data_IF_835367071449
#
_entry.id   IF_835367071449
#
_cell.length_a   1.000
_cell.length_b   1.000
_cell.length_c   1.000
_cell.angle_alpha   90.00
_cell.angle_beta   90.00
_cell.angle_gamma   90.00
#
_symmetry.space_group_name_H-M   'P 1'
#
loop_
_entity.id
_entity.type
_entity.pdbx_description
1 polymer ?
#
# COMPACT_ATOMS: atom_id res chain seq x y z
N UNK A 1 -76.90 23.04 20.11
CA UNK A 1 -76.40 22.72 18.72
C UNK A 1 -76.68 23.99 18.12
N UNK A 2 -75.25 24.90 17.67
CA UNK A 2 -74.28 24.54 16.90
C UNK A 2 -73.38 25.83 16.51
N UNK A 3 -71.99 26.49 16.73
CA UNK A 3 -71.71 27.18 16.98
C UNK A 3 -70.48 27.20 15.65
N UNK A 4 -70.73 28.07 14.76
CA UNK A 4 -70.22 28.34 13.56
C UNK A 4 -68.81 29.17 13.30
N UNK A 5 -67.53 29.47 13.12
CA UNK A 5 -66.90 30.10 11.99
C UNK A 5 -66.08 30.65 12.78
N UNK A 6 -64.86 30.38 13.27
CA UNK A 6 -63.61 30.51 13.98
C UNK A 6 -62.67 31.36 12.52
N UNK A 7 -62.50 32.45 12.95
CA UNK A 7 -61.59 33.18 12.36
C UNK A 7 -60.05 32.44 12.25
N UNK A 8 -59.78 32.71 11.15
CA UNK A 8 -58.38 32.71 10.63
C UNK A 8 -56.99 33.06 10.94
N UNK A 9 -56.10 32.21 11.46
CA UNK A 9 -54.98 32.14 11.97
C UNK A 9 -53.77 31.55 11.46
N UNK A 10 -53.03 33.12 10.62
CA UNK A 10 -52.11 32.24 9.61
C UNK A 10 -50.63 31.75 10.38
N UNK A 11 -50.49 30.30 10.77
CA UNK A 11 -49.51 29.68 10.82
C UNK A 11 -48.57 29.68 10.12
N UNK A 12 -46.90 30.28 10.79
CA UNK A 12 -46.02 30.48 10.45
C UNK A 12 -45.12 29.52 10.63
N UNK A 13 -44.78 28.59 9.49
CA UNK A 13 -44.26 27.28 9.89
C UNK A 13 -42.88 27.52 9.95
N UNK A 14 -42.21 27.85 10.63
CA UNK A 14 -40.60 27.87 10.73
C UNK A 14 -40.35 26.25 10.93
N UNK A 15 -40.12 25.85 9.66
CA UNK A 15 -39.27 24.70 9.21
C UNK A 15 -37.85 24.44 9.55
N UNK A 16 -37.71 24.35 11.58
CA UNK A 16 -36.44 23.87 11.87
C UNK A 16 -35.85 22.77 10.51
N UNK A 17 -34.95 23.18 10.15
CA UNK A 17 -34.02 22.11 8.90
C UNK A 17 -33.12 21.81 10.72
N UNK A 18 -33.58 20.38 10.17
CA UNK A 18 -32.30 19.55 11.32
C UNK A 18 -31.02 19.68 10.96
N UNK A 19 -30.43 20.12 12.15
CA UNK A 19 -29.15 20.66 12.13
C UNK A 19 -28.26 18.95 11.56
N UNK A 20 -27.70 19.39 10.92
CA UNK A 20 -26.72 18.03 10.51
C UNK A 20 -25.74 17.90 11.33
N UNK A 21 -26.11 16.54 12.57
CA UNK A 21 -25.24 16.94 13.19
C UNK A 21 -23.74 16.27 12.90
N UNK A 22 -22.84 17.17 12.78
CA UNK A 22 -21.55 17.21 12.29
C UNK A 22 -21.21 16.64 13.41
N UNK A 23 -20.34 15.17 13.15
CA UNK A 23 -19.80 14.11 13.45
C UNK A 23 -18.59 14.40 13.86
N UNK A 24 -18.14 15.39 14.58
CA UNK A 24 -16.82 15.59 14.87
C UNK A 24 -15.63 14.58 14.88
N UNK A 25 -14.62 14.51 13.60
CA UNK A 25 -13.83 13.80 13.83
C UNK A 25 -12.82 13.22 14.95
N UNK A 26 -13.28 12.09 14.97
CA UNK A 26 -11.58 11.69 16.18
C UNK A 26 -10.62 12.73 16.73
N UNK A 27 -9.82 12.80 17.32
CA UNK A 27 -8.98 13.54 17.41
C UNK A 27 -7.33 12.72 16.42
N UNK A 28 -7.76 11.40 16.50
CA UNK A 28 -6.76 10.73 15.51
C UNK A 28 -7.17 10.60 14.01
N UNK A 29 -8.09 11.08 13.74
CA UNK A 29 -8.98 10.60 12.65
C UNK A 29 -8.67 12.53 11.43
N UNK A 30 -8.88 13.39 12.72
CA UNK A 30 -8.66 14.85 12.00
C UNK A 30 -7.24 14.81 11.86
N UNK A 31 -5.86 14.08 12.88
CA UNK A 31 -4.59 13.77 12.80
C UNK A 31 -4.07 13.33 10.92
N UNK A 32 -5.09 12.52 10.56
CA UNK A 32 -4.92 11.26 9.51
C UNK A 32 -5.27 12.64 8.51
N UNK A 33 -6.46 13.26 8.36
CA UNK A 33 -6.90 13.76 7.08
C UNK A 33 -5.85 15.00 7.35
N UNK A 34 -5.19 15.63 8.27
CA UNK A 34 -4.05 16.47 8.29
C UNK A 34 -3.05 15.98 7.26
N UNK A 35 -2.32 14.78 8.04
CA UNK A 35 -1.24 14.31 7.10
C UNK A 35 -1.52 13.57 5.49
N UNK A 36 -2.92 13.66 5.00
CA UNK A 36 -3.13 13.04 3.63
C UNK A 36 -2.86 14.39 2.75
N UNK A 37 -3.64 15.60 3.49
CA UNK A 37 -3.42 16.74 2.55
C UNK A 37 -1.99 17.87 2.64
N UNK A 38 -1.47 17.12 4.42
CA UNK A 38 -0.38 18.23 4.11
C UNK A 38 1.33 17.38 3.53
N UNK A 39 1.24 16.19 3.77
CA UNK A 39 2.31 15.27 3.47
C UNK A 39 2.56 15.07 1.77
N UNK A 40 3.77 15.37 1.18
CA UNK A 40 3.75 14.87 -0.29
C UNK A 40 3.69 13.68 -0.76
N UNK A 41 2.71 13.17 -0.87
CA UNK A 41 1.95 11.67 -1.34
C UNK A 41 1.36 12.55 -3.25
N UNK A 42 1.72 11.67 -3.89
CA UNK A 42 1.33 11.44 -5.22
C UNK A 42 0.39 9.87 -6.04
N UNK A 43 0.16 10.64 -6.81
CA UNK A 43 -0.32 9.64 -6.94
C UNK A 43 0.31 8.98 -8.52
N UNK A 44 0.99 8.08 -8.70
CA UNK A 44 1.60 7.39 -9.84
C UNK A 44 0.82 6.76 -10.85
N UNK A 45 -0.46 5.81 -10.51
CA UNK A 45 -1.14 5.40 -11.62
C UNK A 45 -2.60 4.76 -10.91
N UNK A 46 -3.38 4.56 -11.63
CA UNK A 46 -4.39 3.80 -10.86
C UNK A 46 -5.31 2.52 -12.88
N UNK A 47 -5.71 1.72 -12.15
CA UNK A 47 -6.46 1.10 -13.11
C UNK A 47 -7.87 0.87 -12.11
N UNK A 48 -8.93 0.70 -12.99
CA UNK A 48 -10.27 0.03 -12.31
C UNK A 48 -10.43 1.22 -10.99
N UNK A 49 -10.50 0.11 -9.64
CA UNK A 49 -10.15 0.46 -8.27
C UNK A 49 -9.48 0.58 -7.59
N UNK A 50 -8.19 -0.14 -8.25
CA UNK A 50 -6.74 0.30 -7.37
C UNK A 50 -5.90 1.66 -7.95
N UNK A 51 -5.28 2.02 -6.99
CA UNK A 51 -4.25 3.52 -6.94
C UNK A 51 -2.84 2.80 -6.53
N UNK A 52 -2.52 3.70 -6.51
CA UNK A 52 -0.77 3.38 -6.57
C UNK A 52 0.11 5.24 -6.48
N UNK A 53 0.08 4.79 -4.96
CA UNK A 53 0.88 6.10 -4.23
C UNK A 53 1.84 6.02 -4.04
N UNK A 54 2.64 7.24 -4.00
CA UNK A 54 4.24 7.51 -3.85
C UNK A 54 3.77 7.98 -2.42
N UNK A 55 4.44 7.58 -1.38
CA UNK A 55 4.81 8.23 0.00
C UNK A 55 5.61 8.98 0.16
N UNK A 56 5.44 10.13 1.45
CA UNK A 56 6.25 10.84 1.62
C UNK A 56 7.98 10.07 1.86
N UNK A 57 8.38 9.23 2.11
CA UNK A 57 9.62 8.35 1.83
C UNK A 57 9.80 8.07 0.84
N UNK A 58 9.38 8.15 -0.36
CA UNK A 58 9.53 7.36 -1.97
C UNK A 58 8.96 6.19 -1.93
N UNK A 59 8.39 5.74 -0.75
CA UNK A 59 7.64 4.16 -0.93
C UNK A 59 6.27 4.23 -1.79
N UNK A 60 6.02 3.45 -2.64
CA UNK A 60 4.60 2.95 -3.15
C UNK A 60 3.98 2.36 -2.35
N UNK A 61 3.14 2.27 -2.10
CA UNK A 61 1.57 1.68 -1.47
C UNK A 61 0.45 2.16 -2.22
N UNK A 62 0.17 0.10 -2.25
CA UNK A 62 -0.92 0.08 -2.98
C UNK A 62 -2.12 0.43 -2.54
N UNK A 63 -3.65 1.42 -2.81
CA UNK A 63 -4.91 1.48 -2.13
C UNK A 63 -5.96 0.92 -3.41
N UNK A 64 -7.02 -0.36 -2.41
CA UNK A 64 -7.71 -0.99 -3.35
C UNK A 64 -8.91 0.12 -2.57
N UNK A 65 -10.32 0.94 -3.34
CA UNK A 65 -11.19 1.06 -3.38
C UNK A 65 -12.25 -0.24 -3.41
N UNK A 66 -13.03 -0.54 -1.92
CA UNK A 66 -14.01 -1.67 -1.88
C UNK A 66 -15.04 -0.88 -0.98
N UNK A 67 -16.22 -1.90 -0.51
CA UNK A 67 -16.46 -2.03 0.39
C UNK A 67 -16.05 -1.45 1.47
N UNK A 68 -14.81 -2.52 1.86
CA UNK A 68 -13.68 -2.07 2.93
C UNK A 68 -12.39 -1.64 2.00
N UNK A 69 -12.12 -0.16 2.09
CA UNK A 69 -11.39 0.20 1.47
C UNK A 69 -9.65 -0.22 2.08
N UNK A 70 -8.77 -0.66 1.52
CA UNK A 70 -7.65 -1.85 2.27
C UNK A 70 -6.47 -0.58 1.32
N UNK A 71 -5.46 -0.36 2.19
CA UNK A 71 -3.88 -0.03 1.66
C UNK A 71 -2.74 -1.33 2.49
N UNK A 72 -1.76 -0.96 1.31
CA UNK A 72 -0.58 -1.96 2.05
C UNK A 72 0.75 -1.43 2.78
N UNK A 73 0.33 -0.05 3.22
CA UNK A 73 0.92 0.85 3.75
C UNK A 73 1.04 -0.15 4.99
N UNK A 74 2.62 0.10 6.30
CA UNK A 74 1.77 -0.61 7.53
C UNK A 74 1.35 0.21 8.20
N UNK A 75 0.48 1.07 8.30
CA UNK A 75 -0.66 1.51 9.20
C UNK A 75 -1.67 0.51 9.44
N UNK A 76 -2.02 -0.39 10.48
CA UNK A 76 -3.14 -1.21 10.54
C UNK A 76 -4.78 -0.50 11.04
N UNK A 77 -4.38 0.63 10.73
CA UNK A 77 -5.61 1.81 11.10
C UNK A 77 -6.31 2.10 10.02
N UNK A 78 -7.69 1.60 9.89
CA UNK A 78 -8.48 2.16 8.60
C UNK A 78 -9.64 2.84 8.88
N UNK A 79 -9.36 4.29 7.93
CA UNK A 79 -8.95 4.76 7.35
C UNK A 79 -7.67 5.23 7.36
N UNK A 80 -6.48 4.79 6.72
CA UNK A 80 -5.19 5.09 6.91
C UNK A 80 -5.02 6.58 6.04
N UNK A 81 -3.68 7.78 6.18
CA UNK A 81 -3.54 8.40 5.62
C UNK A 81 -3.56 8.70 3.85
N UNK A 82 -2.97 7.04 3.27
CA UNK A 82 -3.08 7.19 1.97
C UNK A 82 -4.57 6.69 1.09
N UNK A 83 -5.53 6.25 2.19
CA UNK A 83 -6.82 6.10 1.59
C UNK A 83 -7.54 7.36 1.91
N UNK A 84 -7.24 8.03 2.63
CA UNK A 84 -7.67 9.64 2.82
C UNK A 84 -7.21 10.48 1.54
N UNK A 85 -6.07 10.11 1.25
CA UNK A 85 -5.32 11.21 0.18
C UNK A 85 -6.31 10.50 -0.93
N UNK A 86 -6.30 9.64 -1.23
CA UNK A 86 -7.03 9.21 -2.37
C UNK A 86 -8.65 9.97 -2.41
N UNK A 87 -9.39 9.76 -1.20
CA UNK A 87 -10.49 10.07 -1.04
C UNK A 87 -10.28 11.79 -1.47
N UNK A 88 -9.45 12.27 -0.88
CA UNK A 88 -9.25 13.77 -0.67
C UNK A 88 -9.21 14.43 -2.06
N UNK A 89 -7.44 13.77 -2.35
CA UNK A 89 -6.98 14.76 -3.33
C UNK A 89 -6.78 13.95 -4.59
N UNK A 90 -7.72 12.89 -4.63
CA UNK A 90 -7.51 11.96 -6.16
C UNK A 90 -8.97 12.51 -6.49
N UNK A 91 -9.83 12.11 -5.50
CA UNK A 91 -11.35 11.84 -5.93
C UNK A 91 -11.60 13.47 -5.83
N UNK A 92 -11.36 14.16 -5.24
CA UNK A 92 -11.55 15.57 -4.65
C UNK A 92 -12.89 15.35 -3.53
N UNK A 93 -12.98 14.53 -2.94
CA UNK A 93 -13.68 14.57 -1.39
C UNK A 93 -13.95 15.78 -0.64
N UNK A 94 -14.82 16.18 0.30
CA UNK A 94 -14.70 17.18 0.90
C UNK A 94 -13.93 16.22 2.05
N UNK A 95 -13.63 17.14 2.39
CA UNK A 95 -12.79 17.32 4.48
C UNK A 95 -13.79 16.99 4.80
N UNK A 96 -15.05 17.22 4.85
CA UNK A 96 -16.29 16.99 5.88
C UNK A 96 -17.23 16.39 5.10
N UNK A 97 -16.94 15.66 4.32
CA UNK A 97 -17.53 14.10 3.98
C UNK A 97 -17.25 13.16 4.78
N UNK A 98 -18.90 12.47 4.94
CA UNK A 98 -19.19 10.86 6.57
C UNK A 98 -18.87 10.13 5.74
N UNK A 99 -18.09 9.74 4.39
CA UNK A 99 -17.56 8.56 4.17
C UNK A 99 -16.03 8.84 4.53
N UNK A 100 -15.64 9.91 4.97
CA UNK A 100 -13.98 9.60 5.24
C UNK A 100 -13.97 8.93 6.60
N UNK A 101 -15.14 9.19 7.75
CA UNK A 101 -15.32 9.00 8.96
C UNK A 101 -15.41 6.88 9.09
N UNK A 102 -15.89 6.62 8.13
CA UNK A 102 -16.28 5.25 7.79
C UNK A 102 -15.12 4.45 7.33
N UNK A 103 -14.70 3.01 8.02
CA UNK A 103 -14.23 1.96 7.85
C UNK A 103 -14.36 1.31 6.52
N UNK A 104 -16.17 1.18 6.18
CA UNK A 104 -16.72 0.68 5.21
C UNK A 104 -17.43 1.75 4.34
N UNK A 105 -17.33 1.96 3.55
CA UNK A 105 -18.71 2.10 2.40
C UNK A 105 -19.81 1.48 2.24
N UNK A 106 -20.61 2.38 1.97
CA UNK A 106 -22.07 1.47 1.33
C UNK A 106 -21.78 1.19 -0.38
N UNK A 107 -22.05 0.47 -0.76
CA UNK A 107 -22.27 0.15 -2.00
C UNK A 107 -23.06 1.54 -3.29
N UNK A 108 -23.42 2.42 -2.26
CA UNK A 108 -23.77 3.29 -3.22
C UNK A 108 -22.68 4.47 -3.62
N UNK A 109 -22.46 4.64 -2.07
CA UNK A 109 -20.94 5.83 -1.70
C UNK A 109 -19.72 4.68 -2.56
N UNK A 110 -19.34 3.54 -2.43
CA UNK A 110 -18.38 3.15 -3.24
C UNK A 110 -18.56 3.66 -5.16
N UNK A 111 -19.78 3.76 -5.30
CA UNK A 111 -20.29 3.80 -7.19
C UNK A 111 -20.49 4.94 -7.49
N UNK A 112 -20.64 5.52 -6.19
CA UNK A 112 -20.55 7.50 -6.67
C UNK A 112 -18.58 7.67 -6.52
N UNK A 113 -18.31 7.06 -5.71
CA UNK A 113 -16.12 7.80 -5.46
C UNK A 113 -15.47 6.84 -6.52
N UNK A 114 -16.56 5.76 -7.17
CA UNK A 114 -15.67 5.51 -8.73
C UNK A 114 -16.34 6.10 -9.80
N UNK A 115 -16.93 6.80 -9.54
CA UNK A 115 -17.74 7.67 -10.85
C UNK A 115 -17.06 8.96 -11.10
N UNK A 116 -16.20 9.65 -10.22
CA UNK A 116 -15.82 10.71 -9.90
C UNK A 116 -14.47 11.06 -10.93
N UNK A 117 -14.31 12.21 -11.39
CA UNK A 117 -13.20 12.46 -11.95
C UNK A 117 -11.83 12.65 -11.10
N UNK A 118 -10.76 12.23 -12.06
CA UNK A 118 -9.59 11.85 -11.40
C UNK A 118 -8.87 13.53 -11.37
N UNK A 119 -8.27 13.71 -9.99
CA UNK A 119 -7.62 15.35 -10.39
C UNK A 119 -6.34 15.01 -10.78
N UNK A 120 -5.77 15.79 -11.64
CA UNK A 120 -4.46 15.84 -12.31
C UNK A 120 -3.50 16.14 -11.44
N UNK A 121 -3.89 17.18 -10.09
CA UNK A 121 -2.92 17.66 -9.49
C UNK A 121 -2.28 17.38 -8.36
N UNK A 122 -3.09 15.79 -8.21
CA UNK A 122 -2.17 15.17 -7.34
C UNK A 122 -1.28 14.24 -7.98
N UNK A 123 -1.39 13.71 -9.69
CA UNK A 123 -0.75 13.18 -9.78
C UNK A 123 1.11 13.40 -9.80
N UNK A 124 1.62 12.51 -9.47
CA UNK A 124 3.19 12.38 -9.82
C UNK A 124 3.88 13.01 -11.33
N UNK A 125 5.10 13.66 -10.79
CA UNK A 125 5.85 13.89 -12.50
C UNK A 125 5.81 12.81 -13.37
N UNK A 126 5.85 13.27 -14.51
CA UNK A 126 5.66 12.18 -15.68
C UNK A 126 6.93 11.08 -15.69
N UNK A 127 8.50 11.65 -15.31
CA UNK A 127 9.23 10.88 -15.23
C UNK A 127 9.48 9.72 -14.07
N UNK A 128 9.08 9.93 -13.19
CA UNK A 128 8.51 9.22 -11.74
C UNK A 128 7.31 8.08 -12.34
N UNK A 129 6.77 8.51 -13.06
CA UNK A 129 5.19 7.79 -13.36
C UNK A 129 5.97 6.65 -14.62
N UNK A 130 6.85 7.18 -15.19
CA UNK A 130 7.62 6.04 -16.42
C UNK A 130 8.29 5.19 -15.70
N UNK A 131 9.14 5.65 -14.92
CA UNK A 131 10.40 4.71 -14.03
C UNK A 131 9.55 3.82 -13.42
N UNK A 132 8.54 4.54 -12.69
CA UNK A 132 7.14 3.56 -12.05
C UNK A 132 6.49 2.35 -12.60
N UNK A 133 6.52 2.47 -14.13
CA UNK A 133 5.84 1.87 -14.92
C UNK A 133 6.78 0.58 -15.13
N UNK A 134 8.40 1.38 -15.82
CA UNK A 134 9.59 0.30 -15.97
C UNK A 134 9.23 -0.95 -15.20
N UNK A 135 9.73 -0.24 -13.97
CA UNK A 135 10.29 -0.73 -12.95
C UNK A 135 8.77 -1.96 -11.59
N UNK A 136 8.20 -1.71 -12.01
CA UNK A 136 6.21 -2.68 -11.10
C UNK A 136 6.17 -3.42 -12.05
N UNK A 137 5.97 -3.46 -14.20
CA UNK A 137 5.38 -4.33 -14.90
C UNK A 137 6.61 -5.07 -15.07
N UNK A 138 7.68 -4.72 -14.97
CA UNK A 138 9.01 -5.20 -15.65
C UNK A 138 9.30 -6.01 -14.46
N UNK A 139 9.34 -5.79 -13.41
CA UNK A 139 9.55 -6.94 -11.92
C UNK A 139 8.49 -8.29 -11.93
N UNK A 140 7.45 -7.87 -12.18
CA UNK A 140 6.24 -8.90 -12.37
C UNK A 140 6.43 -10.01 -13.87
N UNK A 141 7.51 -9.64 -14.91
CA UNK A 141 7.94 -10.48 -15.59
C UNK A 141 8.94 -11.29 -14.74
N UNK A 142 10.13 -10.68 -14.09
CA UNK A 142 11.26 -11.14 -13.51
C UNK A 142 10.80 -11.89 -12.05
N UNK A 143 9.78 -11.65 -11.15
CA UNK A 143 9.73 -11.94 -10.22
C UNK A 143 9.31 -13.87 -10.58
N UNK A 144 8.84 -14.36 -12.06
CA UNK A 144 9.03 -15.60 -12.35
C UNK A 144 10.15 -16.21 -12.52
N UNK A 145 11.52 -15.54 -12.40
CA UNK A 145 12.43 -15.74 -12.80
C UNK A 145 13.86 -14.90 -11.83
N UNK A 146 13.29 -15.11 -10.62
CA UNK A 146 14.85 -15.45 -10.03
C UNK A 146 16.12 -15.70 -10.88
N UNK A 147 16.59 -15.99 -11.83
CA UNK A 147 17.61 -17.12 -12.49
C UNK A 147 18.26 -16.98 -11.93
N UNK A 148 19.01 -17.18 -10.67
CA UNK A 148 20.17 -17.52 -9.85
C UNK A 148 20.98 -18.25 -11.39
N UNK A 149 22.06 -17.37 -11.57
CA UNK A 149 22.80 -18.80 -12.34
C UNK A 149 23.26 -19.12 -11.81
N UNK A 150 23.29 -21.00 -11.46
CA UNK A 150 23.49 -22.06 -10.77
C UNK A 150 24.60 -22.29 -12.01
N UNK A 151 26.21 -21.97 -11.58
CA UNK A 151 27.49 -22.35 -12.13
C UNK A 151 27.21 -24.30 -12.61
N UNK A 152 27.87 -24.25 -13.73
CA UNK A 152 27.37 -25.88 -14.26
C UNK A 152 28.23 -26.32 -13.16
N UNK A 153 27.76 -27.60 -12.27
CA UNK A 153 28.53 -28.50 -11.71
C UNK A 153 27.98 -28.61 -10.20
N UNK A 154 27.68 -27.71 -9.83
CA UNK A 154 26.61 -27.13 -8.19
C UNK A 154 25.69 -28.54 -8.39
N UNK A 155 26.47 -29.50 -7.17
CA UNK A 155 25.61 -30.58 -6.51
C UNK A 155 24.62 -30.10 -4.74
N UNK A 156 23.80 -31.00 -5.12
CA UNK A 156 22.63 -30.05 -4.10
C UNK A 156 23.68 -31.51 -2.59
N UNK A 157 23.72 -30.85 -1.74
CA UNK A 157 24.57 -31.47 -0.39
C UNK A 157 23.73 -32.88 0.35
N UNK A 158 22.45 -32.68 -0.43
CA UNK A 158 21.53 -33.60 0.36
C UNK A 158 21.46 -34.60 -0.23
N UNK A 159 20.87 -34.90 -2.20
CA UNK A 159 20.68 -35.82 -2.31
C UNK A 159 21.99 -36.20 -3.47
N UNK A 160 23.25 -35.57 -3.43
CA UNK A 160 24.06 -35.40 -4.25
C UNK A 160 23.95 -35.04 -5.97
N UNK A 161 23.36 -35.08 -6.08
CA UNK A 161 22.55 -34.84 -7.89
C UNK A 161 22.86 -33.13 -7.95
N UNK A 162 23.66 -33.03 -9.46
CA UNK A 162 23.65 -31.72 -10.23
C UNK A 162 22.57 -31.50 -10.12
N UNK A 163 22.12 -30.05 -9.80
CA UNK A 163 21.84 -28.86 -10.41
C UNK A 163 21.41 -28.34 -11.09
N UNK A 164 20.15 -28.19 -12.11
CA UNK A 164 19.81 -27.79 -13.30
C UNK A 164 19.21 -26.33 -13.16
N UNK A 165 19.58 -25.70 -14.32
CA UNK A 165 19.08 -24.26 -14.27
C UNK A 165 17.38 -24.05 -14.18
N UNK A 166 16.71 -25.19 -14.24
CA UNK A 166 15.12 -25.26 -14.29
C UNK A 166 14.65 -25.78 -13.61
N UNK A 167 15.44 -26.18 -12.20
CA UNK A 167 14.82 -26.88 -10.94
C UNK A 167 14.86 -25.64 -9.55
N UNK A 168 13.62 -25.77 -8.71
CA UNK A 168 13.68 -25.06 -7.72
C UNK A 168 14.63 -25.65 -6.85
N UNK A 169 15.14 -24.09 -6.25
CA UNK A 169 16.38 -24.29 -5.32
C UNK A 169 15.88 -23.31 -4.16
N UNK A 170 16.29 -23.46 -3.02
CA UNK A 170 16.75 -22.46 -2.03
C UNK A 170 17.99 -22.57 -1.70
N UNK A 171 18.42 -21.54 -1.45
CA UNK A 171 19.85 -20.67 -0.80
C UNK A 171 20.41 -20.38 0.66
N UNK A 172 21.02 -21.13 1.00
CA UNK A 172 21.61 -20.19 2.29
C UNK A 172 21.97 -18.84 2.49
N UNK A 173 21.28 -18.46 3.27
CA UNK A 173 21.62 -16.67 3.03
C UNK A 173 22.88 -16.70 4.34
N UNK A 174 23.52 -17.99 4.46
CA UNK A 174 25.38 -17.68 5.15
C UNK A 174 25.46 -17.59 4.40
N UNK A 175 25.87 -19.30 4.17
CA UNK A 175 27.54 -19.76 3.01
C UNK A 175 26.76 -20.42 1.59
N UNK A 176 25.66 -19.61 1.13
CA UNK A 176 25.36 -19.54 -0.58
C UNK A 176 25.15 -20.59 -1.27
N UNK A 177 25.46 -21.79 -0.54
CA UNK A 177 25.10 -22.81 -1.20
C UNK A 177 23.84 -23.51 -1.79
N UNK A 178 23.15 -24.03 -2.68
CA UNK A 178 22.36 -24.10 -3.10
C UNK A 178 21.43 -25.75 -2.53
N UNK A 179 21.06 -25.74 -2.08
CA UNK A 179 19.62 -26.93 -1.89
C UNK A 179 18.15 -26.75 -2.80
N UNK A 180 18.11 -28.24 -3.33
CA UNK A 180 16.98 -28.54 -3.68
C UNK A 180 15.44 -28.01 -2.79
N UNK A 181 14.42 -27.52 -3.33
CA UNK A 181 13.46 -27.12 -2.61
C UNK A 181 12.83 -28.40 -1.84
N UNK A 182 12.60 -29.58 -2.93
CA UNK A 182 12.43 -31.13 -2.19
C UNK A 182 13.44 -31.34 -1.06
N UNK A 183 14.48 -31.13 -0.79
CA UNK A 183 15.45 -31.55 0.04
C UNK A 183 15.79 -30.41 0.92
N UNK A 184 15.45 -29.68 1.31
CA UNK A 184 15.56 -28.43 1.92
C UNK A 184 14.07 -28.61 2.81
N UNK A 185 12.65 -28.87 2.41
CA UNK A 185 11.91 -29.46 2.81
C UNK A 185 11.23 -30.78 3.65
N UNK A 186 12.38 -31.58 2.90
CA UNK A 186 12.83 -32.99 3.75
C UNK A 186 13.47 -32.45 4.90
N UNK A 187 15.02 -31.65 4.93
CA UNK A 187 15.28 -31.17 5.90
C UNK A 187 14.61 -30.87 6.93
N UNK A 188 13.82 -29.75 6.49
CA UNK A 188 12.95 -29.07 7.01
C UNK A 188 12.11 -29.93 8.47
N UNK A 189 11.56 -30.97 7.56
CA UNK A 189 10.57 -32.35 7.99
C UNK A 189 11.22 -33.19 8.96
N UNK A 190 12.14 -33.54 8.68
CA UNK A 190 13.35 -34.05 9.77
C UNK A 190 14.27 -33.38 11.07
N UNK A 191 14.02 -31.96 10.78
CA UNK A 191 14.58 -31.44 12.42
C UNK A 191 13.47 -30.76 13.15
N UNK A 192 13.08 -31.67 14.15
CA UNK A 192 12.04 -31.36 15.30
C UNK A 192 12.29 -29.95 16.09
N UNK A 193 13.27 -28.90 15.31
CA UNK A 193 13.41 -27.95 16.18
C UNK A 193 12.09 -26.60 15.16
N UNK A 194 11.92 -25.86 16.10
CA UNK A 194 11.52 -24.36 15.43
C UNK A 194 11.81 -23.56 14.84
N UNK A 195 13.22 -24.03 14.87
CA UNK A 195 14.20 -22.90 13.91
C UNK A 195 15.06 -24.06 12.94
N UNK A 196 14.66 -23.59 11.28
CA UNK A 196 15.45 -24.46 10.60
C UNK A 196 17.24 -23.79 10.00
N UNK A 197 18.22 -24.79 10.42
CA UNK A 197 19.38 -24.73 10.63
C UNK A 197 20.11 -25.13 9.16
N UNK A 198 20.87 -24.73 8.31
CA UNK A 198 22.15 -25.00 6.94
C UNK A 198 22.12 -26.12 7.52
N UNK A 199 22.05 -27.16 6.72
CA UNK A 199 22.78 -27.99 6.58
C UNK A 199 24.43 -28.62 6.55
N UNK A 200 24.36 -27.20 5.84
CA UNK A 200 26.13 -26.93 5.52
C UNK A 200 26.78 -26.37 6.32
N UNK A 201 26.52 -25.02 6.69
CA UNK A 201 27.12 -23.73 7.72
C UNK A 201 26.25 -24.05 8.97
N UNK A 202 25.17 -24.73 9.62
CA UNK A 202 24.58 -24.66 10.57
C UNK A 202 23.84 -23.39 11.37
N UNK A 203 24.22 -22.35 10.52
CA UNK A 203 23.54 -20.89 10.79
C UNK A 203 21.97 -21.31 10.37
N UNK A 204 21.45 -20.19 11.38
CA UNK A 204 20.06 -20.40 10.81
C UNK A 204 19.17 -20.01 9.45
N UNK A 205 18.21 -20.71 8.90
CA UNK A 205 18.27 -20.76 7.57
C UNK A 205 17.64 -19.65 7.11
N UNK A 206 18.35 -18.59 6.55
CA UNK A 206 17.32 -17.54 5.53
C UNK A 206 17.32 -17.75 4.24
N UNK A 207 16.43 -18.02 3.96
CA UNK A 207 15.96 -18.18 2.24
C UNK A 207 16.78 -16.49 1.71
N UNK A 208 17.80 -16.96 0.70
CA UNK A 208 17.92 -15.16 -0.01
C UNK A 208 17.04 -15.15 -0.53
N UNK A 209 16.12 -15.75 -1.45
CA UNK A 209 14.97 -15.16 -2.03
C UNK A 209 13.92 -14.62 -0.82
N UNK A 210 13.82 -15.12 0.20
CA UNK A 210 13.45 -14.34 1.22
C UNK A 210 14.09 -13.59 2.36
N UNK A 211 15.08 -12.87 2.44
CA UNK A 211 15.88 -12.03 2.74
C UNK A 211 15.80 -10.65 1.80
N UNK A 212 15.72 -10.73 0.60
CA UNK A 212 14.97 -9.84 -0.56
C UNK A 212 13.53 -9.72 -0.34
N UNK A 213 12.53 -9.86 0.58
CA UNK A 213 11.19 -9.82 0.92
C UNK A 213 11.26 -8.84 2.06
N UNK A 214 12.36 -8.89 3.00
CA UNK A 214 12.19 -8.12 4.40
C UNK A 214 12.50 -6.56 4.18
N UNK A 215 13.66 -6.45 3.21
CA UNK A 215 14.14 -5.29 3.08
C UNK A 215 13.91 -4.40 1.39
N UNK A 216 13.16 -5.16 1.02
CA UNK A 216 12.32 -4.90 -0.65
C UNK A 216 10.73 -4.87 -0.37
N UNK A 217 10.27 -4.82 0.78
CA UNK A 217 8.53 -4.95 0.93
C UNK A 217 7.84 -3.81 -0.08
N UNK A 218 8.81 -2.65 -0.51
CA UNK A 218 8.12 -1.44 -0.84
C UNK A 218 9.36 -1.29 -2.17
N UNK A 219 8.40 -1.14 -3.40
CA UNK A 219 9.32 -0.37 -4.38
C UNK A 219 9.55 0.96 -4.00
N UNK A 220 10.45 1.72 -4.32
CA UNK A 220 10.61 3.06 -3.72
C UNK A 220 11.55 3.86 -4.36
N UNK A 221 11.21 4.86 -4.86
CA UNK A 221 10.92 5.85 -6.14
C UNK A 221 12.09 7.04 -5.87
N UNK A 222 12.43 7.22 -4.20
CA UNK A 222 12.73 8.03 -3.73
C UNK A 222 14.15 9.03 -4.69
N UNK A 223 14.45 8.31 -5.27
CA UNK A 223 16.09 8.31 -5.92
C UNK A 223 15.79 9.20 -7.48
N UNK A 224 14.18 8.95 -7.86
CA UNK A 224 13.71 9.70 -9.05
C UNK A 224 12.71 10.84 -8.66
N UNK A 225 12.42 11.25 -7.41
CA UNK A 225 11.25 12.40 -7.19
C UNK A 225 12.34 13.01 -6.68
N UNK A 226 12.56 14.32 -8.08
CA UNK A 226 13.61 15.16 -7.71
C UNK A 226 13.06 16.65 -6.88
N UNK A 227 11.75 16.24 -6.27
CA UNK A 227 11.23 17.08 -5.68
C UNK A 227 11.32 16.66 -4.36
N UNK A 228 12.05 16.17 -3.74
CA UNK A 228 11.71 15.50 -2.51
C UNK A 228 13.79 15.60 -1.69
N UNK A 229 14.43 15.85 -3.30
CA UNK A 229 15.43 16.36 -2.39
C UNK A 229 15.98 17.92 -2.56
N UNK A 230 14.59 18.84 -2.36
CA UNK A 230 15.38 19.96 -2.13
C UNK A 230 14.48 20.49 -0.47
N UNK A 231 13.95 19.16 0.35
CA UNK A 231 14.15 19.88 1.72
C UNK A 231 15.35 19.73 2.50
N UNK A 232 16.15 19.02 1.89
CA UNK A 232 17.72 18.45 2.88
C UNK A 232 18.88 19.66 2.44
N UNK A 233 18.02 20.73 1.28
CA UNK A 233 19.14 21.67 1.24
C UNK A 233 18.99 23.03 1.94
N UNK A 234 18.22 23.29 3.09
CA UNK A 234 17.84 24.56 3.39
C UNK A 234 17.85 24.12 4.80
N UNK A 235 18.41 23.36 5.47
CA UNK A 235 18.61 22.70 7.13
C UNK A 235 20.23 23.10 7.21
N UNK A 236 20.87 23.46 6.30
CA UNK A 236 22.58 23.89 6.49
C UNK A 236 22.83 25.59 5.69
N UNK A 237 21.84 26.41 5.67
CA UNK A 237 22.05 27.78 5.72
C UNK A 237 21.72 28.45 6.59
N UNK A 238 21.87 28.17 8.09
CA UNK A 238 22.04 28.98 9.21
C UNK A 238 23.15 29.76 9.40
N UNK A 239 23.83 30.53 9.64
CA UNK A 239 25.29 30.59 10.57
C UNK A 239 24.74 32.31 10.62
#
# INVERSE_FOLDING_TARGET
>A
MESIGSSSTASNNHHHHPHRRHLMPTQPLADRIIRAVSHHLRLLHHYDTTFFILGATGNVYTVNLSTTPSCSCPDRTAPCKHILFVFIRVLGVSVDDMCLLRRTLRPCELQRLLSLPISTESLANPNVRERFHQLFFQERSKSSVLKIEIEKGVTCPICLEEMNKEERVGICGTCKNPLHEECLMAWKRSNRRRSMKCVICRAKWRDLRANCEQQDKYLNLSAYDDDMQVEDRQSHCGS
#
